data_IF_223188816191
#
_entry.id   IF_223188816191
#
_cell.length_a   1.000
_cell.length_b   1.000
_cell.length_c   1.000
_cell.angle_alpha   90.00
_cell.angle_beta   90.00
_cell.angle_gamma   90.00
#
_symmetry.space_group_name_H-M   'P 1'
#
loop_
_entity.id
_entity.type
_entity.pdbx_description
1 polymer ?
#
# COMPACT_ATOMS: atom_id res chain seq x y z
N UNK A 1 22.34 8.58 -25.51
CA UNK A 1 21.14 9.59 -25.52
C UNK A 1 21.23 10.18 -24.48
N UNK A 2 21.04 11.16 -24.19
CA UNK A 2 21.32 12.25 -22.84
C UNK A 2 19.62 11.78 -22.01
N UNK A 3 20.42 11.32 -21.10
CA UNK A 3 19.57 11.03 -20.19
C UNK A 3 18.65 12.23 -19.73
N UNK A 4 17.10 11.97 -19.89
CA UNK A 4 16.48 13.07 -19.29
C UNK A 4 16.22 13.10 -17.98
N UNK A 5 16.95 13.96 -16.98
CA UNK A 5 16.46 13.65 -15.76
C UNK A 5 15.29 14.89 -15.58
N UNK A 6 14.24 13.97 -14.62
CA UNK A 6 13.21 15.19 -13.92
C UNK A 6 13.65 16.43 -13.56
N UNK A 7 12.49 17.43 -13.33
CA UNK A 7 13.12 19.18 -12.95
C UNK A 7 13.51 18.47 -11.17
N UNK A 8 14.42 19.47 -11.10
CA UNK A 8 14.73 19.18 -9.24
C UNK A 8 13.21 19.49 -8.75
N UNK A 9 12.18 20.30 -9.16
CA UNK A 9 11.14 20.30 -8.45
C UNK A 9 10.03 19.66 -9.19
N UNK A 10 8.80 19.38 -8.48
CA UNK A 10 7.55 18.59 -9.12
C UNK A 10 6.55 19.74 -8.65
N UNK A 11 5.58 20.22 -9.53
CA UNK A 11 4.56 21.09 -9.18
C UNK A 11 3.24 19.65 -9.03
N UNK A 12 2.65 20.20 -7.54
CA UNK A 12 1.42 19.38 -7.03
C UNK A 12 0.20 20.18 -6.90
N UNK A 13 -0.81 19.73 -7.37
CA UNK A 13 -2.16 20.48 -7.46
C UNK A 13 -2.62 19.43 -6.48
N UNK A 14 -3.33 20.15 -5.22
CA UNK A 14 -4.13 19.60 -4.06
C UNK A 14 -5.64 19.79 -4.30
N UNK A 15 -6.27 19.11 -4.98
CA UNK A 15 -7.82 19.47 -5.17
C UNK A 15 -8.56 18.22 -3.97
N UNK A 16 -9.55 19.86 -3.99
CA UNK A 16 -10.52 19.63 -2.53
C UNK A 16 -11.76 19.11 -2.72
N UNK A 17 -12.04 17.58 -2.92
CA UNK A 17 -13.36 17.69 -3.81
C UNK A 17 -14.61 16.80 -2.41
N UNK A 18 -13.94 17.13 -1.15
CA UNK A 18 -14.75 16.78 0.12
C UNK A 18 -15.69 17.82 0.34
N UNK A 19 -16.97 17.27 1.25
CA UNK A 19 -18.27 18.52 1.79
C UNK A 19 -17.22 19.64 2.15
N UNK A 20 -16.04 19.44 2.63
CA UNK A 20 -15.52 20.40 3.82
C UNK A 20 -14.69 21.47 3.35
N UNK A 21 -14.77 22.03 4.40
CA UNK A 21 -13.96 23.48 3.99
C UNK A 21 -12.55 23.83 4.74
N UNK A 22 -12.43 22.85 5.97
CA UNK A 22 -11.47 22.98 6.61
C UNK A 22 -10.73 21.22 6.61
N UNK A 23 -9.87 21.11 5.57
CA UNK A 23 -9.11 19.96 5.01
C UNK A 23 -7.51 20.52 4.96
N UNK A 24 -6.62 20.02 5.66
CA UNK A 24 -5.26 20.29 5.92
C UNK A 24 -4.84 19.02 5.31
N UNK A 25 -3.56 19.12 4.58
CA UNK A 25 -2.93 18.55 3.50
C UNK A 25 -1.57 18.59 4.33
N UNK A 26 -0.79 17.36 4.44
CA UNK A 26 1.01 17.16 4.50
C UNK A 26 2.03 16.59 3.59
N UNK A 27 2.78 17.16 3.34
CA UNK A 27 3.91 16.35 2.26
C UNK A 27 5.10 15.60 3.03
N UNK A 28 5.49 14.81 2.92
CA UNK A 28 6.81 13.95 3.95
C UNK A 28 7.31 13.37 3.26
N UNK A 29 9.08 12.85 3.68
CA UNK A 29 9.44 12.19 2.79
C UNK A 29 11.02 12.11 3.47
N UNK A 30 11.84 11.52 2.53
CA UNK A 30 13.31 12.12 2.60
C UNK A 30 13.90 12.22 1.50
N UNK A 31 14.13 13.55 1.56
CA UNK A 31 15.23 14.72 0.80
C UNK A 31 16.10 14.33 -0.01
N UNK A 32 15.76 13.35 -1.00
CA UNK A 32 17.09 12.84 -1.83
C UNK A 32 18.31 13.54 -2.16
N UNK A 33 17.96 14.81 -2.29
CA UNK A 33 19.22 15.95 -2.91
C UNK A 33 19.74 16.64 -1.42
N UNK A 34 19.48 16.06 -0.19
CA UNK A 34 19.54 16.59 1.28
C UNK A 34 20.10 15.16 1.83
N UNK A 35 20.93 14.70 1.48
CA UNK A 35 22.05 13.46 2.33
C UNK A 35 20.40 12.57 2.34
N UNK A 36 19.28 12.33 1.97
CA UNK A 36 17.99 11.49 2.43
C UNK A 36 17.69 11.93 3.91
N UNK A 37 17.78 13.47 3.99
CA UNK A 37 16.98 13.89 5.72
C UNK A 37 15.61 13.56 5.58
N UNK A 38 14.62 13.54 6.26
CA UNK A 38 13.47 14.06 6.79
C UNK A 38 13.28 14.96 6.13
N UNK A 39 11.94 15.29 5.93
CA UNK A 39 11.54 16.41 5.10
C UNK A 39 10.24 16.31 4.77
N UNK A 40 9.60 17.74 5.52
CA UNK A 40 7.69 18.21 5.61
C UNK A 40 7.92 19.28 4.80
N UNK A 41 6.42 19.72 4.10
CA UNK A 41 6.54 20.81 3.40
C UNK A 41 5.76 21.72 4.78
N UNK A 42 6.44 22.96 4.64
CA UNK A 42 5.60 24.16 5.33
C UNK A 42 4.02 24.43 5.29
N UNK A 43 3.20 24.69 6.06
CA UNK A 43 2.24 24.92 5.73
C UNK A 43 2.04 26.33 4.47
N UNK A 44 2.87 27.01 3.61
CA UNK A 44 3.16 27.61 1.88
C UNK A 44 3.12 26.60 1.24
N UNK A 45 2.75 25.22 1.37
CA UNK A 45 2.82 24.84 0.44
C UNK A 45 4.42 24.25 -0.81
N UNK A 46 5.32 24.88 -0.04
CA UNK A 46 6.42 25.18 -0.53
C UNK A 46 8.22 25.21 0.27
N UNK A 47 7.92 25.79 1.12
CA UNK A 47 8.88 25.70 1.59
C UNK A 47 9.11 24.30 2.64
N UNK A 48 10.52 23.68 2.22
CA UNK A 48 10.89 22.27 2.73
C UNK A 48 11.50 22.76 4.33
N UNK A 49 10.69 21.97 5.30
CA UNK A 49 11.33 21.58 6.62
C UNK A 49 12.21 20.39 7.02
N UNK A 50 13.05 20.45 7.20
CA UNK A 50 13.72 19.55 7.95
C UNK A 50 14.51 19.48 9.20
N UNK A 51 13.26 18.83 10.02
CA UNK A 51 13.50 18.17 11.65
C UNK A 51 15.22 18.22 12.14
N UNK A 52 14.96 19.01 13.24
CA UNK A 52 16.30 18.62 13.86
C UNK A 52 16.60 17.08 14.88
N UNK A 53 17.47 16.37 14.85
CA UNK A 53 17.42 15.81 16.33
C UNK A 53 16.79 16.09 18.07
N UNK A 54 15.52 16.10 18.00
CA UNK A 54 15.36 16.20 19.37
C UNK A 54 16.16 15.49 20.53
N UNK A 55 16.26 16.25 21.73
CA UNK A 55 16.47 15.24 23.49
C UNK A 55 15.84 14.37 23.66
N UNK A 56 14.63 14.42 23.36
CA UNK A 56 13.70 13.31 23.66
C UNK A 56 12.57 12.87 22.54
N UNK A 57 12.44 11.49 22.94
CA UNK A 57 11.32 10.97 21.99
C UNK A 57 10.07 11.53 21.93
N UNK A 58 8.56 11.76 20.90
CA UNK A 58 7.84 12.41 21.17
C UNK A 58 7.88 13.50 21.03
N UNK A 59 8.82 14.39 20.12
CA UNK A 59 9.07 16.10 20.95
C UNK A 59 7.78 16.38 19.39
N UNK A 60 7.07 17.52 19.39
CA UNK A 60 6.61 18.39 18.46
C UNK A 60 7.51 18.79 16.96
N UNK A 61 7.23 18.63 16.09
CA UNK A 61 7.43 19.74 14.82
C UNK A 61 7.56 20.80 15.42
N UNK A 62 9.04 21.85 15.33
CA UNK A 62 9.16 23.22 15.47
C UNK A 62 8.56 24.13 14.02
N UNK A 63 8.25 23.44 13.15
CA UNK A 63 7.42 24.66 11.67
C UNK A 63 5.98 23.73 11.95
N UNK A 64 4.74 25.23 11.21
CA UNK A 64 3.78 24.48 10.96
C UNK A 64 3.78 23.74 9.74
N UNK A 65 3.40 22.37 9.66
CA UNK A 65 3.00 21.59 8.15
C UNK A 65 1.83 21.19 7.51
N UNK A 66 0.79 22.01 8.46
CA UNK A 66 -0.37 22.24 8.09
C UNK A 66 -0.57 22.97 6.85
N UNK A 67 -0.47 22.46 5.31
CA UNK A 67 -1.31 23.22 4.61
C UNK A 67 -2.46 23.18 4.57
N UNK A 68 -3.37 24.35 4.35
CA UNK A 68 -4.92 24.61 4.57
C UNK A 68 -5.10 24.28 2.51
N UNK A 69 -6.42 23.40 2.81
CA UNK A 69 -6.50 23.40 1.28
C UNK A 69 -7.63 24.58 1.63
N UNK A 70 -8.10 25.14 0.55
CA UNK A 70 -9.01 25.50 -0.07
C UNK A 70 -10.32 25.11 0.12
N UNK A 71 -11.93 26.16 -0.35
CA UNK A 71 -13.15 25.35 -0.34
C UNK A 71 -13.45 24.29 -1.03
N UNK A 72 -14.49 23.43 -0.83
CA UNK A 72 -15.36 22.16 -1.83
C UNK A 72 -14.82 23.03 -3.66
N UNK A 73 -14.31 22.52 -4.18
CA UNK A 73 -13.90 22.53 -5.65
C UNK A 73 -12.65 23.21 -5.82
N UNK A 74 -12.22 23.53 -5.33
CA UNK A 74 -10.74 24.58 -5.21
C UNK A 74 -9.28 23.61 -4.93
N UNK A 75 -8.22 23.88 -5.50
CA UNK A 75 -7.06 23.37 -5.73
C UNK A 75 -5.82 24.00 -5.05
N UNK A 76 -5.19 23.59 -4.01
CA UNK A 76 -4.30 24.53 -3.70
C UNK A 76 -2.75 24.05 -4.30
N UNK A 77 -2.02 24.81 -4.76
CA UNK A 77 -0.68 24.55 -5.18
C UNK A 77 0.29 24.09 -4.04
N UNK A 78 1.33 23.50 -4.63
CA UNK A 78 2.21 23.13 -3.60
C UNK A 78 3.48 22.37 -4.70
N UNK A 79 4.87 22.79 -3.84
CA UNK A 79 6.06 22.10 -4.82
C UNK A 79 7.00 21.96 -3.82
N UNK A 80 7.40 20.53 -4.29
CA UNK A 80 8.66 19.74 -3.74
C UNK A 80 9.61 19.62 -4.12
N UNK A 81 10.61 19.20 -3.25
CA UNK A 81 11.85 18.67 -4.06
C UNK A 81 11.90 17.56 -4.61
N UNK A 82 12.73 16.51 -4.77
CA UNK A 82 12.97 15.37 -5.09
C UNK A 82 12.84 14.63 -4.10
N UNK A 83 12.15 13.43 -3.53
CA UNK A 83 11.65 13.21 -2.38
C UNK A 83 11.58 11.62 -2.58
N UNK A 84 12.30 10.88 -1.46
CA UNK A 84 11.88 9.46 -2.04
C UNK A 84 11.06 8.99 -0.68
N UNK A 85 10.54 7.73 -0.96
CA UNK A 85 9.26 7.14 0.11
C UNK A 85 8.71 8.34 0.56
N UNK A 86 8.07 9.27 -0.29
CA UNK A 86 7.34 10.31 0.23
C UNK A 86 5.58 10.14 0.35
N UNK A 87 5.08 10.71 0.76
CA UNK A 87 3.50 10.85 1.47
C UNK A 87 2.95 11.47 1.24
N UNK A 88 1.57 11.86 0.58
CA UNK A 88 0.75 13.37 0.75
C UNK A 88 -0.30 12.52 1.81
N UNK A 89 -0.43 13.54 2.61
CA UNK A 89 -1.50 13.11 3.59
C UNK A 89 -2.60 14.02 3.94
N UNK A 90 -4.02 14.07 4.20
CA UNK A 90 -4.89 14.46 4.19
C UNK A 90 -5.64 14.56 5.65
N UNK A 91 -5.99 15.38 5.71
CA UNK A 91 -7.22 15.18 7.49
C UNK A 91 -8.28 15.87 7.64
N UNK A 92 -9.28 15.23 7.67
CA UNK A 92 -10.72 16.28 7.80
C UNK A 92 -11.23 17.02 8.85
N UNK A 93 -11.50 18.32 8.45
CA UNK A 93 -12.04 19.33 10.36
C UNK A 93 -10.93 18.99 11.27
N UNK A 94 -9.76 18.76 11.01
CA UNK A 94 -8.57 18.80 12.17
C UNK A 94 -7.13 18.53 11.37
N UNK A 95 -6.21 18.50 12.13
CA UNK A 95 -4.79 18.66 11.58
C UNK A 95 -4.01 17.51 12.06
N UNK A 96 -3.11 16.83 11.34
CA UNK A 96 -2.79 15.65 12.28
C UNK A 96 -1.29 16.05 13.23
N UNK A 97 -1.20 15.06 14.09
CA UNK A 97 0.14 15.42 14.84
C UNK A 97 1.21 14.66 14.14
N UNK A 98 2.27 15.11 14.06
CA UNK A 98 3.66 14.39 13.83
C UNK A 98 4.22 14.67 15.24
N UNK A 99 5.50 13.70 15.20
CA UNK A 99 5.89 13.64 16.54
C UNK A 99 7.74 13.39 16.01
N UNK A 100 8.55 13.53 16.66
CA UNK A 100 10.31 13.14 16.66
C UNK A 100 10.68 12.36 17.36
N UNK A 101 11.59 12.06 17.41
CA UNK A 101 12.38 10.82 17.90
C UNK A 101 13.98 11.19 17.59
N UNK A 102 14.76 10.84 18.56
CA UNK A 102 16.44 11.06 18.52
C UNK A 102 16.53 10.10 17.30
N UNK A 103 17.57 11.21 16.14
CA UNK A 103 17.89 10.10 14.91
C UNK A 103 18.38 11.23 14.09
N UNK A 104 17.19 12.22 13.72
CA UNK A 104 16.04 11.94 14.21
C UNK A 104 15.41 11.52 12.97
N UNK A 105 14.20 10.72 13.87
CA UNK A 105 12.78 10.01 13.40
C UNK A 105 11.84 10.48 13.64
N UNK A 106 11.19 10.49 12.18
CA UNK A 106 9.84 11.10 11.93
C UNK A 106 8.84 10.21 12.29
N UNK A 107 8.45 10.38 13.57
CA UNK A 107 6.57 9.45 13.77
C UNK A 107 5.52 10.14 12.96
N UNK A 108 5.11 9.34 12.29
CA UNK A 108 3.68 9.26 11.46
C UNK A 108 2.51 8.69 12.42
N UNK A 109 1.56 9.56 11.79
CA UNK A 109 0.26 8.80 12.05
C UNK A 109 0.45 7.38 12.46
N UNK A 110 -0.42 6.53 13.20
CA UNK A 110 -0.91 5.48 13.09
C UNK A 110 -2.06 5.09 13.43
N UNK A 111 -2.51 4.12 12.62
CA UNK A 111 -4.47 3.29 12.88
C UNK A 111 -3.67 2.05 13.57
N UNK A 112 -2.46 1.51 14.42
CA UNK A 112 -2.41 0.31 14.55
C UNK A 112 -2.07 0.85 16.07
N UNK A 113 -2.52 1.95 16.65
CA UNK A 113 -1.96 2.43 18.34
C UNK A 113 -3.18 3.23 18.63
N UNK A 114 -4.26 2.67 19.70
CA UNK A 114 -5.38 3.54 20.02
C UNK A 114 -5.17 4.45 20.75
N UNK A 115 -3.72 4.35 20.92
CA UNK A 115 -2.98 5.96 22.16
C UNK A 115 -2.57 6.98 21.13
N UNK A 116 -2.36 6.48 20.05
CA UNK A 116 -2.01 7.50 18.57
C UNK A 116 -2.77 8.60 18.70
N UNK A 117 -2.49 10.48 18.96
CA UNK A 117 -3.06 11.09 18.78
C UNK A 117 -4.13 11.54 17.83
N UNK A 118 -3.50 11.01 16.37
CA UNK A 118 -4.21 10.40 14.99
C UNK A 118 -4.83 9.40 15.23
N UNK A 119 -5.67 8.65 16.39
CA UNK A 119 -5.97 7.25 15.73
C UNK A 119 -7.54 7.50 15.66
N UNK A 120 -8.16 8.53 16.72
CA UNK A 120 -9.63 8.88 16.50
C UNK A 120 -9.69 10.10 15.47
N UNK A 121 -9.01 10.53 14.48
CA UNK A 121 -8.89 11.53 13.19
C UNK A 121 -9.48 11.09 12.29
N UNK A 122 -10.10 11.72 11.37
CA UNK A 122 -10.50 11.43 9.52
C UNK A 122 -9.38 11.30 8.69
N UNK A 123 -8.78 10.70 8.48
CA UNK A 123 -7.51 11.33 7.71
C UNK A 123 -6.78 9.68 6.42
N UNK A 124 -6.20 9.89 5.73
CA UNK A 124 -5.45 8.98 4.61
C UNK A 124 -4.35 9.59 3.99
N UNK A 125 -3.84 8.79 3.22
CA UNK A 125 -2.73 9.29 2.34
C UNK A 125 -2.17 8.32 0.69
N UNK A 126 -1.72 9.32 0.23
CA UNK A 126 -1.31 8.45 -0.75
C UNK A 126 0.34 8.78 -0.80
N UNK A 127 0.67 7.80 -1.42
CA UNK A 127 2.38 7.65 -1.44
C UNK A 127 3.07 7.83 -3.05
N UNK A 128 4.57 8.24 -3.07
CA UNK A 128 5.22 8.61 -4.11
C UNK A 128 6.41 8.81 -4.21
N UNK A 129 7.47 8.46 -5.00
CA UNK A 129 8.77 9.15 -5.17
C UNK A 129 9.39 9.81 -6.27
N UNK A 130 9.77 11.32 -6.06
CA UNK A 130 10.13 11.50 -7.45
C UNK A 130 11.64 11.68 -7.08
N UNK A 131 11.70 11.07 -8.12
CA UNK A 131 13.84 10.84 -8.34
C UNK A 131 14.45 11.68 -9.98
N UNK A 132 15.19 11.37 -10.21
CA UNK A 132 16.14 12.07 -11.00
C UNK A 132 15.67 11.17 -12.42
N UNK A 133 14.50 10.09 -12.19
CA UNK A 133 14.51 9.24 -13.36
C UNK A 133 13.22 9.35 -13.53
N UNK A 134 11.96 9.39 -12.39
CA UNK A 134 10.84 9.81 -12.54
C UNK A 134 9.95 10.05 -11.50
N UNK A 135 8.82 10.97 -12.14
CA UNK A 135 7.80 10.42 -10.28
C UNK A 135 6.99 8.76 -10.49
N UNK A 136 6.83 8.67 -9.21
CA UNK A 136 6.02 7.37 -9.70
C UNK A 136 5.25 7.66 -8.35
N UNK A 137 3.87 7.56 -8.06
CA UNK A 137 3.16 7.40 -6.96
C UNK A 137 1.77 6.37 -7.03
N UNK A 138 1.31 6.33 -5.95
CA UNK A 138 -0.13 5.18 -6.28
C UNK A 138 -0.63 5.88 -5.07
N UNK A 139 -2.21 5.15 -4.73
CA UNK A 139 -2.55 5.13 -4.14
C UNK A 139 -2.12 4.02 -3.22
N UNK A 140 -2.95 3.95 -1.49
CA UNK A 140 -2.42 2.52 -0.61
C UNK A 140 -3.62 2.53 -0.06
N UNK A 141 -3.89 0.91 0.44
CA UNK A 141 -4.70 0.31 1.50
C UNK A 141 -4.12 -0.51 1.82
N UNK A 142 -2.91 -0.69 2.01
CA UNK A 142 -1.92 -1.83 2.46
C UNK A 142 -2.17 -1.82 3.75
N UNK A 143 -2.48 -0.61 4.48
CA UNK A 143 -2.83 -0.15 6.28
C UNK A 143 -4.13 -0.19 6.51
N UNK A 144 -5.34 0.35 5.53
CA UNK A 144 -6.22 0.49 6.02
C UNK A 144 -6.61 1.19 4.54
N UNK A 145 -8.35 1.07 4.41
CA UNK A 145 -9.01 2.31 3.54
C UNK A 145 -9.70 3.22 4.45
N UNK A 146 -9.67 4.56 4.10
CA UNK A 146 -10.48 5.53 4.69
C UNK A 146 -11.09 6.62 3.87
N UNK A 147 -10.52 7.85 3.69
CA UNK A 147 -10.60 8.74 3.00
C UNK A 147 -10.18 8.90 1.30
N UNK A 148 -11.52 8.74 -0.19
CA UNK A 148 -10.79 8.96 -1.54
C UNK A 148 -10.01 9.86 -1.36
N UNK A 149 -9.14 9.28 -2.05
CA UNK A 149 -7.69 9.84 -2.95
C UNK A 149 -7.62 8.84 -4.03
N UNK A 150 -7.78 9.94 -5.47
CA UNK A 150 -7.65 9.86 -6.65
C UNK A 150 -6.50 10.27 -7.38
N UNK A 151 -5.58 10.22 -8.33
CA UNK A 151 -4.32 11.00 -8.83
C UNK A 151 -4.00 10.88 -10.29
N UNK A 152 -3.65 11.70 -10.39
CA UNK A 152 -4.10 12.70 -11.84
C UNK A 152 -2.44 13.00 -12.13
N UNK A 153 -1.66 12.74 -13.40
CA UNK A 153 -0.61 13.10 -13.63
C UNK A 153 -0.10 13.62 -15.20
N UNK A 154 0.22 14.17 -15.42
CA UNK A 154 0.56 14.94 -16.80
C UNK A 154 1.95 15.07 -16.68
N UNK A 155 2.34 14.59 -17.93
CA UNK A 155 3.84 14.93 -18.40
C UNK A 155 4.16 16.45 -18.81
N UNK A 156 5.17 16.85 -19.55
CA UNK A 156 5.25 17.88 -20.52
C UNK A 156 5.11 17.67 -21.99
N UNK A 157 5.12 16.03 -22.72
CA UNK A 157 4.42 16.12 -23.36
C UNK A 157 2.54 16.49 -23.88
N UNK A 158 2.24 16.75 -22.99
CA UNK A 158 0.80 16.27 -22.42
C UNK A 158 -0.10 15.24 -22.44
N UNK A 159 0.43 14.02 -22.32
CA UNK A 159 0.05 12.91 -22.09
C UNK A 159 -0.49 12.78 -20.39
N UNK A 160 -1.49 11.90 -20.26
CA UNK A 160 -2.24 11.67 -18.70
C UNK A 160 -2.26 10.73 -18.39
N UNK A 161 -2.35 10.17 -17.36
CA UNK A 161 -2.67 9.03 -16.78
C UNK A 161 -3.09 9.31 -15.46
N UNK A 162 -3.97 8.76 -14.74
CA UNK A 162 -5.14 8.33 -13.71
C UNK A 162 -5.58 7.14 -13.38
N UNK A 163 -5.45 7.52 -11.23
CA UNK A 163 -6.32 6.35 -10.79
C UNK A 163 -7.40 7.01 -10.14
N UNK A 164 -8.84 6.24 -9.95
CA UNK A 164 -9.51 6.57 -9.06
C UNK A 164 -10.42 6.57 -8.15
N UNK A 165 -9.20 5.94 -7.08
CA UNK A 165 -9.32 5.02 -5.99
C UNK A 165 -10.66 4.56 -6.07
N UNK A 166 -11.46 4.87 -4.68
CA UNK A 166 -12.58 4.18 -4.51
C UNK A 166 -13.50 5.66 -4.20
N UNK A 167 -14.75 5.44 -4.57
CA UNK A 167 -15.51 6.56 -4.97
C UNK A 167 -16.12 6.86 -3.46
N UNK A 168 -16.98 7.60 -3.54
CA UNK A 168 -17.28 8.96 -2.04
C UNK A 168 -17.88 7.89 -0.85
N UNK A 169 -18.74 7.15 -1.66
CA UNK A 169 -19.40 6.09 -0.65
C UNK A 169 -18.47 4.60 -0.65
N UNK A 170 -17.22 4.88 -0.97
CA UNK A 170 -16.55 3.49 -0.96
C UNK A 170 -15.93 2.91 0.16
N UNK A 171 -15.67 3.95 1.17
CA UNK A 171 -15.43 3.23 2.92
C UNK A 171 -16.88 2.14 3.21
N UNK A 172 -17.86 3.38 3.00
CA UNK A 172 -19.39 2.64 3.34
C UNK A 172 -19.54 1.10 2.42
N UNK A 173 -19.26 1.02 0.65
CA UNK A 173 -19.32 -0.17 0.57
C UNK A 173 -18.06 -0.95 0.96
N UNK A 174 -17.04 -0.88 1.29
CA UNK A 174 -16.23 -1.45 2.24
C UNK A 174 -16.52 -2.31 3.37
N UNK A 175 -17.07 -0.79 4.14
CA UNK A 175 -17.84 -1.63 5.35
C UNK A 175 -18.74 -2.71 5.13
N UNK A 176 -19.92 -2.35 3.89
CA UNK A 176 -20.39 -3.77 4.05
C UNK A 176 -20.36 -4.63 3.35
N UNK A 177 -19.43 -4.71 2.22
CA UNK A 177 -18.33 -6.12 1.86
C UNK A 177 -17.98 -6.85 2.82
N UNK A 178 -17.19 -5.92 3.85
CA UNK A 178 -16.06 -7.08 5.07
C UNK A 178 -17.77 -7.40 5.94
N UNK A 179 -18.77 -6.56 6.25
CA UNK A 179 -19.96 -7.17 7.34
C UNK A 179 -20.33 -8.80 6.48
N UNK A 180 -20.92 -8.51 4.90
CA UNK A 180 -21.16 -9.56 4.50
C UNK A 180 -20.38 -10.66 3.95
N UNK A 181 -19.24 -10.73 4.13
CA UNK A 181 -18.40 -11.52 4.16
C UNK A 181 -18.09 -12.56 5.79
N UNK A 182 -17.96 -11.52 6.53
CA UNK A 182 -18.29 -11.97 8.11
C UNK A 182 -19.46 -13.07 8.26
N UNK A 183 -20.26 -12.33 8.04
CA UNK A 183 -21.90 -12.93 7.81
C UNK A 183 -21.53 -14.10 7.34
N UNK A 184 -20.91 -14.52 6.14
CA UNK A 184 -20.93 -16.07 5.26
C UNK A 184 -19.79 -17.17 6.32
N UNK A 185 -18.85 -16.44 6.89
CA UNK A 185 -17.60 -17.32 7.22
C UNK A 185 -17.25 -17.31 8.63
N UNK A 186 -17.97 -16.57 9.00
CA UNK A 186 -17.74 -15.88 10.66
C UNK A 186 -16.28 -16.08 11.09
N UNK A 187 -15.30 -15.21 9.97
CA UNK A 187 -13.30 -15.03 10.02
C UNK A 187 -13.34 -13.91 10.79
N UNK A 188 -13.99 -13.07 11.13
CA UNK A 188 -13.19 -12.05 11.76
C UNK A 188 -13.39 -10.60 10.91
N UNK A 189 -13.88 -10.98 9.48
CA UNK A 189 -13.77 -9.63 8.16
C UNK A 189 -14.58 -8.24 9.18
N UNK A 190 -15.42 -8.24 9.85
CA UNK A 190 -16.14 -6.97 10.41
C UNK A 190 -15.58 -6.34 11.63
N UNK A 191 -14.31 -7.03 12.18
CA UNK A 191 -13.30 -6.42 13.01
C UNK A 191 -12.51 -5.97 12.86
N UNK A 192 -12.49 -5.49 11.05
CA UNK A 192 -11.41 -4.95 10.95
C UNK A 192 -12.30 -3.14 10.74
N UNK A 193 -13.39 -3.08 11.05
CA UNK A 193 -13.80 -1.91 10.82
C UNK A 193 -13.38 -0.75 12.17
N UNK A 194 -12.99 -0.01 12.06
CA UNK A 194 -12.84 1.68 13.23
C UNK A 194 -13.78 2.43 13.03
N UNK A 195 -14.20 2.57 14.50
CA UNK A 195 -15.60 3.59 14.32
C UNK A 195 -14.80 4.35 15.08
N UNK A 196 -15.58 5.93 14.80
CA UNK A 196 -15.55 7.16 15.39
C UNK A 196 -16.24 7.11 16.92
N UNK A 197 -15.91 7.56 17.90
CA UNK A 197 -16.74 8.12 19.04
C UNK A 197 -18.11 8.00 19.11
N UNK A 198 -18.87 8.63 18.18
CA UNK A 198 -20.26 9.15 17.40
C UNK A 198 -20.73 8.02 16.79
N UNK A 199 -19.97 6.65 16.64
CA UNK A 199 -20.54 5.43 15.52
C UNK A 199 -20.33 5.25 14.58
N UNK A 200 -19.65 6.12 13.52
CA UNK A 200 -19.34 6.45 12.41
C UNK A 200 -18.32 5.46 11.66
N UNK A 201 -18.44 5.77 10.74
CA UNK A 201 -17.15 4.51 10.27
C UNK A 201 -16.21 5.79 10.10
N UNK A 202 -14.76 5.09 10.29
CA UNK A 202 -13.71 5.98 10.59
C UNK A 202 -12.84 5.37 9.25
N UNK A 203 -12.55 3.95 8.89
CA UNK A 203 -11.45 3.27 8.44
C UNK A 203 -12.11 2.03 8.52
N UNK A 204 -11.42 1.38 7.32
CA UNK A 204 -10.99 -0.52 7.48
C UNK A 204 -9.95 -0.74 7.63
N UNK A 205 -9.43 -1.15 8.53
CA UNK A 205 -7.83 -1.96 8.57
C UNK A 205 -7.67 -2.94 7.64
N UNK A 206 -6.65 -2.75 7.29
CA UNK A 206 -6.19 -4.20 6.15
C UNK A 206 -5.56 -5.37 7.19
N UNK A 207 -6.05 -6.84 7.09
CA UNK A 207 -5.87 -7.56 7.86
C UNK A 207 -4.39 -7.85 8.58
N UNK A 208 -3.31 -7.15 7.68
CA UNK A 208 -2.20 -7.17 8.18
C UNK A 208 -1.97 -6.32 9.69
N UNK A 209 -2.45 -4.86 9.29
CA UNK A 209 -2.52 -3.83 10.39
C UNK A 209 -3.64 -3.90 11.82
N UNK A 210 -4.42 -5.00 11.32
CA UNK A 210 -5.86 -5.60 12.26
C UNK A 210 -4.92 -6.52 13.15
N UNK A 211 -4.48 -7.43 12.37
CA UNK A 211 -3.44 -8.56 13.38
C UNK A 211 -2.24 -7.79 14.63
N UNK A 212 -1.63 -6.70 13.73
CA UNK A 212 -0.63 -5.75 14.54
C UNK A 212 -1.78 -5.45 16.55
N UNK A 213 -3.04 -5.10 15.95
CA UNK A 213 -3.65 -4.83 17.25
C UNK A 213 -4.66 -5.68 17.91
N UNK A 214 -5.01 -7.25 17.26
CA UNK A 214 -5.26 -8.19 17.91
C UNK A 214 -4.81 -9.42 17.04
N UNK A 215 -3.75 -9.53 17.88
CA UNK A 215 -3.02 -11.04 16.83
C UNK A 215 -3.51 -12.89 16.95
N UNK A 216 -4.61 -12.59 17.54
CA UNK A 216 -6.14 -13.69 17.55
C UNK A 216 -6.35 -13.70 16.01
N UNK A 217 -6.72 -12.74 15.48
CA UNK A 217 -7.28 -12.52 14.25
C UNK A 217 -6.58 -13.44 12.92
N UNK A 218 -7.57 -14.18 12.29
CA UNK A 218 -7.23 -15.07 11.15
C UNK A 218 -6.52 -15.96 11.57
N UNK A 219 -6.01 -16.51 12.82
CA UNK A 219 -5.30 -17.53 12.99
C UNK A 219 -5.86 -18.44 12.28
N UNK A 220 -4.91 -19.75 11.96
CA UNK A 220 -5.33 -20.51 11.12
C UNK A 220 -6.18 -20.60 10.14
N UNK A 221 -6.37 -19.35 9.31
CA UNK A 221 -7.42 -19.38 8.22
C UNK A 221 -7.01 -19.51 6.75
N UNK A 222 -5.67 -19.32 6.45
CA UNK A 222 -5.08 -20.35 5.82
C UNK A 222 -4.67 -21.65 5.37
N UNK A 223 -4.76 -22.20 6.46
CA UNK A 223 -4.28 -23.84 6.97
C UNK A 223 -4.23 -25.09 5.82
N UNK A 224 -5.47 -24.72 5.75
CA UNK A 224 -6.19 -25.72 4.41
C UNK A 224 -5.58 -25.21 3.22
N UNK A 225 -6.50 -24.34 2.70
CA UNK A 225 -5.61 -23.86 1.66
C UNK A 225 -4.23 -23.91 1.31
N UNK A 226 -3.14 -23.73 2.12
CA UNK A 226 -1.90 -23.96 2.41
C UNK A 226 -1.46 -25.38 2.42
N UNK A 227 -2.23 -26.27 3.26
CA UNK A 227 -1.82 -27.25 3.01
C UNK A 227 -2.42 -28.20 1.89
N UNK A 228 -3.43 -27.77 0.92
CA UNK A 228 -3.27 -27.82 -0.81
C UNK A 228 -2.40 -27.88 -1.76
N UNK A 229 -1.66 -25.97 -1.31
CA UNK A 229 -1.02 -26.12 -2.40
C UNK A 229 0.41 -26.93 -1.98
N UNK A 230 0.73 -27.43 -0.40
CA UNK A 230 1.62 -27.73 -0.27
C UNK A 230 1.54 -28.92 -1.13
N UNK A 231 0.54 -29.98 -0.84
CA UNK A 231 -0.13 -31.39 -1.23
C UNK A 231 0.13 -31.25 -2.97
N UNK A 232 -0.37 -30.41 -3.35
CA UNK A 232 -0.42 -30.48 -4.71
C UNK A 232 1.15 -30.61 -5.89
N UNK A 233 1.82 -29.23 -4.93
CA UNK A 233 3.58 -29.57 -5.75
C UNK A 233 4.19 -29.90 -5.20
N UNK A 234 3.92 -31.32 -4.17
CA UNK A 234 4.57 -32.55 -3.99
C UNK A 234 4.71 -33.40 -5.26
N UNK A 235 3.96 -33.05 -6.31
CA UNK A 235 4.12 -33.81 -7.34
C UNK A 235 3.79 -32.74 -8.65
N UNK A 236 3.36 -31.41 -8.59
CA UNK A 236 3.15 -30.42 -9.32
C UNK A 236 4.56 -29.84 -9.45
N UNK A 237 4.91 -29.50 -10.65
CA UNK A 237 6.27 -28.18 -10.29
C UNK A 237 5.54 -26.71 -10.54
N UNK A 238 5.45 -25.93 -9.68
CA UNK A 238 5.68 -24.41 -9.45
C UNK A 238 6.53 -24.06 -10.31
N UNK A 239 6.02 -23.04 -11.68
CA UNK A 239 7.28 -22.44 -12.18
C UNK A 239 6.60 -20.47 -11.81
N UNK A 240 7.97 -19.91 -11.60
CA UNK A 240 7.21 -18.42 -11.17
C UNK A 240 8.26 -17.64 -12.21
N UNK A 241 7.60 -16.96 -13.02
CA UNK A 241 8.03 -15.66 -13.48
C UNK A 241 8.66 -14.96 -12.67
N UNK A 242 10.10 -14.26 -12.27
CA UNK A 242 10.70 -13.69 -11.76
C UNK A 242 10.41 -12.35 -12.54
N UNK A 243 10.38 -12.24 -13.97
CA UNK A 243 10.25 -10.83 -14.53
C UNK A 243 11.70 -9.87 -14.50
N UNK A 244 12.39 -11.07 -13.91
CA UNK A 244 14.03 -10.25 -13.95
C UNK A 244 14.88 -11.20 -14.18
N UNK A 245 15.88 -10.96 -14.12
CA UNK A 245 17.28 -11.35 -14.70
C UNK A 245 17.39 -13.05 -14.18
N UNK A 246 16.35 -13.89 -13.38
CA UNK A 246 16.79 -14.81 -13.10
C UNK A 246 15.41 -15.88 -14.22
N UNK A 247 14.59 -15.26 -14.88
CA UNK A 247 14.05 -15.79 -15.57
C UNK A 247 12.50 -16.55 -14.85
N UNK A 248 12.34 -17.55 -15.33
CA UNK A 248 11.56 -18.75 -14.73
C UNK A 248 11.99 -19.76 -13.84
N UNK A 249 12.13 -19.56 -12.62
CA UNK A 249 12.60 -20.64 -11.75
C UNK A 249 11.18 -22.15 -11.38
N UNK A 250 11.64 -23.09 -11.18
CA UNK A 250 11.00 -23.48 -10.74
C UNK A 250 10.67 -24.43 -9.25
N UNK A 251 9.76 -24.47 -8.69
CA UNK A 251 9.78 -25.40 -7.50
C UNK A 251 9.35 -26.44 -7.42
N UNK A 252 9.20 -27.42 -6.66
CA UNK A 252 8.78 -28.61 -5.99
C UNK A 252 8.54 -28.63 -4.38
N UNK A 253 7.63 -29.08 -3.63
CA UNK A 253 7.74 -29.94 -1.90
C UNK A 253 8.69 -30.89 -2.13
N UNK A 254 9.36 -30.79 -1.31
CA UNK A 254 10.18 -31.52 -1.18
C UNK A 254 10.06 -32.62 0.14
N UNK A 255 10.13 -33.88 -0.60
CA UNK A 255 9.42 -34.74 -0.03
C UNK A 255 9.69 -35.23 1.37
N UNK A 256 11.04 -34.90 2.11
CA UNK A 256 12.04 -35.20 3.37
C UNK A 256 11.88 -33.53 3.96
N UNK A 257 11.51 -32.88 3.65
CA UNK A 257 12.23 -31.25 4.47
C UNK A 257 10.29 -30.57 4.53
N UNK A 258 9.80 -30.98 3.77
CA UNK A 258 8.28 -30.35 3.47
C UNK A 258 8.32 -29.22 2.99
N UNK A 259 9.44 -28.61 2.48
CA UNK A 259 9.70 -27.35 2.03
C UNK A 259 9.44 -27.13 0.82
N UNK A 260 9.03 -25.96 0.27
CA UNK A 260 8.63 -25.84 -1.32
C UNK A 260 9.88 -25.14 -1.68
N UNK A 261 10.86 -25.83 -2.49
CA UNK A 261 12.07 -25.46 -2.41
C UNK A 261 12.41 -25.09 -4.18
N UNK A 262 12.93 -24.40 -4.56
CA UNK A 262 13.99 -23.94 -5.56
C UNK A 262 15.23 -24.35 -5.35
N UNK A 263 15.53 -25.43 -6.51
CA UNK A 263 16.99 -25.61 -6.88
C UNK A 263 17.52 -24.77 -6.47
N UNK A 264 18.49 -24.52 -6.02
CA UNK A 264 20.47 -23.88 -5.82
C UNK A 264 19.82 -22.38 -5.69
N UNK A 265 18.69 -22.07 -5.01
CA UNK A 265 18.33 -20.78 -4.62
C UNK A 265 17.94 -20.52 -3.48
N UNK A 266 16.87 -21.40 -2.60
CA UNK A 266 16.59 -21.41 -1.65
C UNK A 266 14.70 -22.36 -1.62
N UNK A 267 14.26 -22.09 0.09
CA UNK A 267 13.20 -22.75 -0.17
C UNK A 267 12.13 -21.80 1.05
N UNK A 268 10.73 -22.36 1.15
CA UNK A 268 9.61 -21.58 1.71
C UNK A 268 9.27 -22.55 2.55
N UNK A 269 8.94 -22.79 4.26
CA UNK A 269 8.08 -23.07 5.05
C UNK A 269 6.62 -22.69 4.48
N UNK A 270 5.75 -23.65 5.22
CA UNK A 270 4.79 -23.02 5.34
C UNK A 270 4.17 -21.66 5.85
N UNK A 271 3.85 -20.88 5.25
CA UNK A 271 3.39 -19.50 5.52
C UNK A 271 1.86 -19.69 6.31
N UNK A 272 1.92 -18.91 7.64
CA UNK A 272 0.65 -18.68 8.60
C UNK A 272 -0.29 -17.28 8.07
N UNK A 273 -1.83 -17.01 7.93
CA UNK A 273 -1.90 -16.13 7.76
C UNK A 273 -1.46 -15.01 8.19
N UNK A 274 -0.86 -14.21 8.86
CA UNK A 274 0.08 -13.56 9.40
C UNK A 274 1.11 -13.02 8.47
N UNK A 275 1.66 -14.44 7.76
CA UNK A 275 2.95 -14.17 6.84
C UNK A 275 2.25 -13.88 5.50
N UNK A 276 1.04 -14.64 4.78
CA UNK A 276 0.21 -14.24 3.77
C UNK A 276 -0.01 -12.90 4.21
N UNK A 277 -0.31 -12.35 5.21
CA UNK A 277 -1.18 -10.54 4.99
C UNK A 277 0.00 -9.95 4.85
N UNK A 278 0.80 -9.89 5.57
CA UNK A 278 1.95 -9.11 6.13
C UNK A 278 3.58 -9.28 4.85
N UNK A 279 3.31 -9.94 3.94
CA UNK A 279 4.18 -10.80 3.08
C UNK A 279 5.52 -10.13 3.39
N UNK A 280 5.96 -10.29 4.79
CA UNK A 280 7.21 -9.95 5.42
C UNK A 280 7.31 -10.72 6.71
N UNK A 281 6.55 -11.61 7.24
CA UNK A 281 7.10 -12.42 8.31
C UNK A 281 7.41 -13.96 7.93
N UNK A 282 8.04 -14.74 8.95
CA UNK A 282 7.92 -15.90 8.70
C UNK A 282 8.96 -16.75 7.36
N UNK A 283 8.24 -17.36 6.42
CA UNK A 283 9.20 -17.67 5.28
C UNK A 283 9.34 -16.74 4.41
N UNK A 284 8.59 -15.36 4.57
CA UNK A 284 8.73 -14.62 4.05
C UNK A 284 10.20 -13.15 4.16
N UNK A 285 10.55 -13.62 5.37
CA UNK A 285 11.53 -12.93 6.00
C UNK A 285 12.83 -13.50 6.18
N UNK A 286 14.73 -12.99 6.26
CA UNK A 286 15.16 -13.09 6.94
C UNK A 286 15.79 -14.66 6.31
N UNK A 287 16.41 -14.18 4.79
CA UNK A 287 17.09 -15.12 3.60
C UNK A 287 18.64 -15.34 4.30
N UNK A 288 18.99 -16.68 4.85
CA UNK A 288 20.58 -16.62 4.98
C UNK A 288 21.23 -16.38 3.48
N UNK A 289 20.78 -16.71 2.48
CA UNK A 289 21.41 -16.57 1.35
C UNK A 289 20.53 -16.04 -0.33
N UNK A 290 21.05 -15.89 -0.95
CA UNK A 290 20.14 -15.37 -2.34
C UNK A 290 19.22 -14.28 -2.23
N UNK A 291 19.60 -13.47 -0.98
CA UNK A 291 18.34 -12.88 -0.54
C UNK A 291 17.61 -11.86 -1.71
N UNK A 292 18.49 -11.62 -2.73
CA UNK A 292 17.68 -10.73 -3.90
C UNK A 292 16.29 -11.34 -4.65
N UNK A 293 16.68 -12.58 -4.88
CA UNK A 293 15.85 -13.94 -5.77
C UNK A 293 14.74 -14.29 -4.86
N UNK A 294 15.45 -14.49 -3.48
CA UNK A 294 14.17 -14.91 -2.11
C UNK A 294 13.37 -13.78 -2.35
N UNK A 295 13.95 -12.49 -2.30
CA UNK A 295 12.43 -11.40 -2.16
C UNK A 295 11.85 -11.60 -3.35
N UNK A 296 12.39 -11.30 -4.22
CA UNK A 296 12.07 -11.39 -5.53
C UNK A 296 10.76 -12.74 -5.68
N UNK A 297 11.07 -13.91 -5.81
CA UNK A 297 10.50 -15.22 -5.47
C UNK A 297 8.90 -14.96 -4.13
N UNK A 298 9.76 -14.28 -3.08
CA UNK A 298 8.29 -13.57 -2.20
C UNK A 298 7.60 -12.66 -2.70
N UNK A 299 7.53 -11.71 -3.31
CA UNK A 299 6.53 -11.04 -3.44
C UNK A 299 5.82 -12.03 -4.48
N UNK A 300 6.06 -12.72 -5.82
CA UNK A 300 4.94 -13.59 -6.42
C UNK A 300 4.27 -14.54 -5.58
N UNK A 301 5.22 -15.39 -4.25
CA UNK A 301 4.46 -16.02 -3.82
C UNK A 301 3.62 -15.45 -3.27
N UNK A 302 3.57 -14.62 -2.36
CA UNK A 302 2.88 -13.86 -1.24
C UNK A 302 1.58 -12.96 -2.29
N UNK A 303 1.40 -12.95 -3.38
CA UNK A 303 0.30 -12.17 -3.90
C UNK A 303 -0.42 -13.33 -4.90
N UNK A 304 0.21 -14.10 -5.46
CA UNK A 304 -0.36 -15.82 -5.59
C UNK A 304 -1.43 -16.32 -4.37
N UNK A 305 -0.63 -16.11 -3.20
CA UNK A 305 -1.62 -16.94 -1.95
C UNK A 305 -2.57 -15.74 -1.52
N UNK A 306 -2.18 -14.66 -1.71
CA UNK A 306 -3.27 -13.77 -1.23
C UNK A 306 -4.39 -13.54 -2.26
N UNK A 307 -4.18 -13.90 -3.53
CA UNK A 307 -5.28 -13.72 -4.40
C UNK A 307 -5.78 -15.26 -4.93
N UNK A 308 -5.09 -16.30 -3.82
CA UNK A 308 -5.74 -17.74 -3.76
C UNK A 308 -5.47 -18.08 -5.40
N UNK A 309 -4.74 -18.16 -5.99
CA UNK A 309 -4.57 -18.43 -7.61
C UNK A 309 -3.50 -19.88 -7.63
N UNK A 310 -2.48 -20.27 -6.72
CA UNK A 310 -1.76 -21.42 -6.72
C UNK A 310 -2.19 -22.74 -7.06
N UNK A 311 -3.17 -22.98 -5.95
CA UNK A 311 -4.24 -24.28 -6.85
C UNK A 311 -4.80 -24.22 -8.12
N UNK A 312 -4.89 -23.01 -8.71
CA UNK A 312 -5.83 -22.76 -9.87
C UNK A 312 -4.56 -22.61 -11.19
N UNK A 313 -3.57 -22.10 -10.85
CA UNK A 313 -2.40 -22.12 -11.92
C UNK A 313 -1.20 -22.23 -11.50
N UNK A 314 -0.14 -22.91 -12.25
CA UNK A 314 0.58 -23.30 -11.39
C UNK A 314 2.14 -22.58 -12.01
N UNK A 315 1.63 -21.71 -12.85
CA UNK A 315 2.79 -20.54 -13.33
C UNK A 315 2.21 -19.12 -12.55
N UNK A 316 3.01 -18.76 -11.77
CA UNK A 316 2.91 -17.45 -11.61
C UNK A 316 3.71 -16.44 -11.86
N UNK A 317 3.50 -15.14 -11.60
CA UNK A 317 2.07 -14.30 -11.47
C UNK A 317 1.22 -15.23 -12.69
N UNK A 318 -0.48 -15.25 -12.15
CA UNK A 318 -1.03 -15.89 -12.92
C UNK A 318 -1.82 -14.82 -14.49
N UNK A 319 -1.86 -14.82 -15.07
CA UNK A 319 -2.26 -14.24 -16.35
C UNK A 319 -4.00 -13.56 -16.18
N UNK A 320 -4.71 -14.50 -15.63
CA UNK A 320 -6.09 -14.34 -15.73
C UNK A 320 -6.23 -13.62 -14.37
N UNK A 321 -6.67 -12.35 -14.42
CA UNK A 321 -6.74 -11.25 -13.19
C UNK A 321 -8.37 -11.61 -12.61
N UNK A 322 -9.28 -11.97 -13.97
CA UNK A 322 -10.83 -12.57 -13.27
C UNK A 322 -10.37 -13.70 -12.23
N UNK A 323 -9.41 -14.57 -12.21
CA UNK A 323 -9.58 -15.53 -11.30
C UNK A 323 -8.80 -15.57 -10.14
N UNK A 324 -8.44 -14.28 -10.11
CA UNK A 324 -8.02 -13.45 -8.68
C UNK A 324 -9.27 -13.36 -7.52
N UNK A 325 -9.49 -14.14 -6.31
CA UNK A 325 -9.81 -14.31 -4.93
C UNK A 325 -11.41 -15.42 -5.32
N UNK A 326 -11.04 -15.93 -6.40
CA UNK A 326 -11.98 -16.97 -6.82
C UNK A 326 -11.50 -18.64 -6.64
N UNK A 327 -10.50 -18.81 -6.25
CA UNK A 327 -9.81 -20.00 -5.94
C UNK A 327 -9.99 -20.12 -4.68
N UNK A 328 -8.88 -21.59 -4.19
CA UNK A 328 -8.76 -21.65 -2.46
C UNK A 328 -10.08 -22.09 -1.77
N UNK A 329 -11.15 -22.68 -2.40
CA UNK A 329 -12.69 -23.16 -2.14
C UNK A 329 -13.07 -21.56 -1.04
N UNK A 330 -12.98 -20.49 -1.37
CA UNK A 330 -13.34 -19.94 -0.96
C UNK A 330 -12.53 -19.04 0.52
N UNK A 331 -11.30 -19.78 0.48
CA UNK A 331 -10.27 -19.03 1.38
C UNK A 331 -9.51 -18.03 0.36
N UNK A 332 -9.33 -17.03 1.09
CA UNK A 332 -8.71 -15.58 0.15
C UNK A 332 -8.78 -14.57 1.23
N UNK A 333 -7.93 -13.38 0.97
CA UNK A 333 -7.86 -12.19 1.01
C UNK A 333 -8.84 -11.29 0.98
N UNK A 334 -10.07 -11.17 1.42
CA UNK A 334 -11.04 -10.75 1.21
C UNK A 334 -11.60 -8.96 1.04
N UNK A 335 -10.07 -8.83 2.44
CA UNK A 335 -10.00 -7.40 2.57
C UNK A 335 -9.41 -7.26 1.11
N UNK A 336 -9.00 -7.61 0.25
CA UNK A 336 -8.47 -7.48 -1.23
C UNK A 336 -9.16 -7.01 -1.97
N UNK A 337 -9.96 -8.48 -2.22
CA UNK A 337 -11.20 -8.60 -2.83
C UNK A 337 -12.15 -7.65 -2.78
N UNK A 338 -12.64 -7.37 -1.65
CA UNK A 338 -13.52 -5.92 -1.36
C UNK A 338 -13.06 -5.20 -2.03
N UNK A 339 -11.59 -4.27 -1.63
CA UNK A 339 -10.95 -3.09 -2.18
C UNK A 339 -11.10 -2.94 -3.56
N UNK A 340 -10.90 -4.15 -4.18
CA UNK A 340 -10.69 -3.86 -5.56
C UNK A 340 -11.97 -3.85 -6.61
N UNK A 341 -12.81 -4.61 -5.70
CA UNK A 341 -14.55 -4.88 -6.06
C UNK A 341 -15.19 -3.06 -6.01
N UNK A 342 -14.81 -1.98 -5.11
CA UNK A 342 -15.18 -0.70 -4.63
C UNK A 342 -14.50 -0.11 -5.62
N UNK A 343 -13.19 -0.48 -6.18
CA UNK A 343 -12.21 0.61 -6.85
C UNK A 343 -12.77 0.76 -8.16
N UNK A 344 -13.46 1.77 -8.68
CA UNK A 344 -14.08 2.13 -10.18
C UNK A 344 -13.36 1.41 -11.14
N UNK A 345 -12.06 1.79 -11.17
CA UNK A 345 -11.10 1.19 -12.44
C UNK A 345 -10.29 -0.31 -11.78
N UNK A 346 -10.79 -0.63 -10.67
CA UNK A 346 -10.48 -1.92 -9.85
C UNK A 346 -9.09 -2.01 -9.82
N UNK A 347 -8.61 -0.58 -9.53
CA UNK A 347 -7.55 -0.51 -9.51
C UNK A 347 -6.73 -0.19 -7.68
N UNK A 348 -6.08 -0.88 -6.85
CA UNK A 348 -5.99 -0.35 -5.47
C UNK A 348 -4.40 -1.44 -5.24
N UNK A 349 -3.89 -0.71 -4.25
CA UNK A 349 -3.09 -1.12 -3.62
C UNK A 349 -3.30 -2.10 -2.28
N UNK A 350 -3.95 -3.01 -1.82
CA UNK A 350 -4.47 -3.69 -1.20
C UNK A 350 -3.66 -4.37 -0.26
N UNK A 351 -2.87 -4.61 -0.38
CA UNK A 351 -1.67 -5.78 0.11
C UNK A 351 -0.22 -5.51 -0.52
N UNK A 352 0.72 -5.55 0.24
CA UNK A 352 2.46 -5.10 0.64
C UNK A 352 2.75 -5.49 -1.23
N UNK A 353 2.06 -6.36 -2.04
CA UNK A 353 2.72 -6.64 -3.31
C UNK A 353 1.35 -6.73 -4.35
N UNK A 354 0.32 -6.29 -3.90
CA UNK A 354 -0.21 -6.18 -5.15
C UNK A 354 -0.04 -5.41 -6.17
N UNK A 355 1.29 -5.11 -6.90
CA UNK A 355 1.91 -4.66 -7.88
C UNK A 355 2.51 -5.81 -9.07
N UNK A 356 2.27 -6.80 -7.88
CA UNK A 356 2.53 -8.59 -8.91
C UNK A 356 1.79 -8.58 -10.03
N UNK A 357 1.37 -8.28 -11.05
CA UNK A 357 0.88 -9.05 -11.99
C UNK A 357 1.56 -9.66 -13.61
N UNK A 358 0.93 -10.55 -13.90
CA UNK A 358 1.96 -10.92 -14.94
C UNK A 358 2.36 -10.22 -16.37
N UNK A 359 3.54 -10.46 -17.07
CA UNK A 359 4.17 -9.61 -17.80
C UNK A 359 3.26 -9.50 -18.85
N UNK A 360 2.65 -7.96 -19.26
CA UNK A 360 2.18 -7.40 -20.12
C UNK A 360 0.54 -7.22 -19.58
N UNK A 361 0.23 -7.36 -18.40
CA UNK A 361 -1.19 -6.76 -17.79
C UNK A 361 -0.82 -5.52 -17.53
N UNK A 362 -2.22 -4.95 -17.21
CA UNK A 362 -2.45 -3.12 -16.68
C UNK A 362 -2.27 -3.22 -15.04
N UNK A 363 -1.93 -1.86 -14.73
CA UNK A 363 -1.57 -1.65 -13.31
C UNK A 363 -2.88 -2.72 -12.61
N UNK A 364 -2.43 -3.02 -11.45
CA UNK A 364 -3.62 -3.55 -10.55
C UNK A 364 -3.60 -2.49 -9.40
N UNK A 365 -2.56 -2.29 -9.20
CA UNK A 365 -1.57 -1.50 -7.30
C UNK A 365 -2.40 0.13 -7.18
N UNK A 366 -3.32 0.85 -8.71
CA UNK A 366 -3.37 2.13 -8.73
C UNK A 366 -2.25 2.63 -8.52
N UNK A 367 -1.28 2.95 -9.66
CA UNK A 367 -0.21 3.48 -9.64
C UNK A 367 -0.08 4.66 -11.29
N UNK A 368 0.06 5.92 -10.54
CA UNK A 368 0.59 6.49 -12.02
C UNK A 368 2.61 6.87 -12.10
N UNK A 369 3.05 6.58 -13.14
CA UNK A 369 4.22 7.22 -13.65
C UNK A 369 4.64 8.14 -14.91
N UNK A 370 5.83 8.71 -14.70
CA UNK A 370 6.09 9.26 -16.00
C UNK A 370 7.46 9.90 -15.87
N UNK A 371 8.46 9.80 -16.37
CA UNK A 371 9.93 9.96 -16.69
C UNK A 371 9.79 11.58 -16.80
N UNK A 372 8.94 12.31 -17.41
CA UNK A 372 8.56 13.73 -17.72
C UNK A 372 7.39 14.59 -16.94
N UNK A 373 7.58 14.34 -15.31
CA UNK A 373 6.05 14.59 -14.87
C UNK A 373 6.48 16.59 -14.96
N UNK A 374 4.75 16.95 -15.22
CA UNK A 374 4.78 18.14 -15.53
C UNK A 374 3.96 18.72 -14.19
N UNK A 375 3.13 18.41 -13.99
CA UNK A 375 2.08 18.12 -12.95
C UNK A 375 1.48 17.03 -12.51
N UNK A 376 1.82 16.51 -10.99
CA UNK A 376 1.04 15.64 -10.09
C UNK A 376 -0.60 16.37 -9.11
N UNK A 377 -1.34 15.92 -9.97
CA UNK A 377 -2.91 15.97 -9.02
C UNK A 377 -3.21 15.23 -8.14
N UNK A 378 -3.95 15.41 -7.21
CA UNK A 378 -4.03 14.52 -6.07
C UNK A 378 -5.36 15.34 -5.18
N UNK A 379 -6.38 14.39 -5.72
CA UNK A 379 -7.70 14.87 -5.33
C UNK A 379 -8.10 14.09 -3.98
N UNK A 380 -8.70 14.57 -2.92
CA UNK A 380 -9.23 13.78 -2.26
C UNK A 380 -10.70 14.43 -1.61
N UNK A 381 -11.69 13.21 -1.73
CA UNK A 381 -12.84 13.15 -1.77
C UNK A 381 -13.20 12.39 -3.12
N UNK A 382 -12.42 11.54 -3.39
CA UNK A 382 -12.98 10.80 -5.23
C UNK A 382 -13.32 11.83 -5.90
N UNK A 383 -13.77 10.97 -6.99
CA UNK A 383 -14.14 11.53 -8.47
C UNK A 383 -16.13 11.00 -8.02
#
# INVERSE_FOLDING_TARGET
MATTTTEPTLKISLANRTPFRNVNAYVTGLAINNSYRFVLIQADGHTPYYPESPSSTGAPLAANCAIPLGPPGSSTPVTIPRIAGGRIWFCMNDTLTFLLNPGPGLVEPSVSNKSDPNYGKDWGFCEFTFNDFQLFANISYVDFVSIPIALNLSNSSGARKSVTGIPRDGLQQVFNGLVAQNSKDGKGWDRLIVRAKDGSILRALSPNTAIVMDPSLFQGYYDDYVNAVWKRYKTDTLSVDTQAQWGILKANVDLHTNLLTFPTIGAFSKPSARDIFSCSTGPFSGYPSNTDVMGNLTARLAAALNRSTLLEDNTQPGRNVDAYYKGGNGVTNHYSRVVHAVNRDGRGYAFPYDDVGASGTSDLAGAVSDGSPALFEVIVGGY
#
